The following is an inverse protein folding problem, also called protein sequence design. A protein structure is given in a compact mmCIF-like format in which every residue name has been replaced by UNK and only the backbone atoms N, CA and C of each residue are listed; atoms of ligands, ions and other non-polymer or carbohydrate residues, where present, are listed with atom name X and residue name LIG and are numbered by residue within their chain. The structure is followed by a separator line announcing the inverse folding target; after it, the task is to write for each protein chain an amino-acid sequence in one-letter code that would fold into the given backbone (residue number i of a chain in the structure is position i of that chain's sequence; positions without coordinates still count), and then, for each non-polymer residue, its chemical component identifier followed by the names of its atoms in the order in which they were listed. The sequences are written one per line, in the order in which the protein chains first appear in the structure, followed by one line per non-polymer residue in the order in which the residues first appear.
data_IF_564265768018
#
_entry.id   IF_564265768018
#
_cell.length_a   1.000
_cell.length_b   1.000
_cell.length_c   1.000
_cell.angle_alpha   90.00
_cell.angle_beta   90.00
_cell.angle_gamma   90.00
#
_symmetry.space_group_name_H-M   'P 1'
#
loop_
_entity.id
_entity.type
_entity.pdbx_description
1 polymer ?
#
# COMPACT_ATOMS: atom_id res chain seq x y z
N UNK A 1 -13.09 -0.53 -12.07
CA UNK A 1 -11.83 -0.76 -12.11
C UNK A 1 -11.23 0.49 -11.38
N UNK A 2 -10.92 0.66 -10.50
CA UNK A 2 -10.12 1.92 -9.70
C UNK A 2 -8.51 1.75 -9.52
N UNK A 3 -7.66 2.80 -10.42
CA UNK A 3 -6.27 3.04 -10.19
C UNK A 3 -6.21 3.91 -9.42
N UNK A 4 -5.10 3.61 -8.65
CA UNK A 4 -4.41 4.79 -7.35
C UNK A 4 -2.73 4.62 -7.51
N UNK A 5 -2.27 6.00 -7.26
CA UNK A 5 -0.64 5.66 -6.97
C UNK A 5 0.05 6.22 -6.21
N UNK A 6 0.68 5.98 -5.43
CA UNK A 6 1.43 7.03 -4.67
C UNK A 6 3.40 6.44 -4.88
N UNK A 7 3.86 7.84 -3.92
CA UNK A 7 4.97 7.75 -4.37
C UNK A 7 5.43 8.23 -3.15
N UNK A 8 6.74 7.25 -2.37
CA UNK A 8 7.19 7.43 -1.22
C UNK A 8 8.97 8.03 -1.42
N UNK A 9 9.77 9.04 -1.17
CA UNK A 9 11.12 9.49 -1.39
C UNK A 9 11.99 9.93 -0.27
N UNK A 10 11.19 9.40 1.31
CA UNK A 10 11.99 9.63 2.48
C UNK A 10 11.68 8.28 3.31
N UNK A 11 12.21 8.02 4.46
CA UNK A 11 12.02 7.36 5.25
C UNK A 11 10.43 7.70 6.07
N UNK A 12 9.29 7.24 5.39
CA UNK A 12 8.02 7.57 5.66
C UNK A 12 6.77 6.63 5.47
N UNK A 13 5.82 6.30 5.69
CA UNK A 13 4.52 6.03 5.74
C UNK A 13 4.11 6.84 4.57
N UNK A 14 3.90 6.87 3.65
CA UNK A 14 3.20 7.53 2.36
C UNK A 14 1.74 7.55 2.42
N UNK A 15 0.73 8.45 1.67
CA UNK A 15 -0.42 8.64 2.06
C UNK A 15 -1.61 7.09 1.93
N UNK A 16 -2.50 7.40 3.21
CA UNK A 16 -3.85 5.95 3.32
C UNK A 16 -4.17 6.42 1.68
N UNK A 17 -4.51 4.54 1.35
CA UNK A 17 -5.13 4.54 -0.21
C UNK A 17 -6.68 3.79 0.22
N UNK A 18 -7.79 4.92 0.77
CA UNK A 18 -8.95 4.28 0.79
C UNK A 18 -9.25 3.17 -0.39
N UNK A 19 -9.65 2.10 -0.23
CA UNK A 19 -10.61 0.82 -1.26
C UNK A 19 -12.24 0.70 -0.56
N UNK A 20 -12.32 0.54 -1.84
CA UNK A 20 -13.98 -0.03 -1.25
C UNK A 20 -14.28 -1.32 -0.71
N UNK A 21 -13.96 -1.07 0.37
CA UNK A 21 -14.36 -2.94 1.52
C UNK A 21 -15.70 -3.67 0.50
N UNK A 22 -16.92 -2.67 0.47
CA UNK A 22 -17.85 -3.50 0.36
C UNK A 22 -17.96 -4.12 -0.81
N UNK A 23 -17.07 -3.72 -1.61
CA UNK A 23 -17.52 -4.32 -2.90
C UNK A 23 -17.52 -6.30 -3.09
N UNK A 24 -19.22 -6.61 -3.52
CA UNK A 24 -18.94 -7.82 -3.78
C UNK A 24 -18.31 -8.58 -4.40
N UNK A 25 -17.56 -7.75 -5.39
CA UNK A 25 -15.90 -8.84 -5.73
C UNK A 25 -14.82 -8.36 -5.20
N UNK A 26 -14.50 -8.09 -4.21
CA UNK A 26 -12.96 -7.19 -3.43
C UNK A 26 -12.20 -7.88 -4.04
N UNK A 27 -11.18 -7.68 -4.90
CA UNK A 27 -9.68 -7.94 -5.05
C UNK A 27 -9.11 -7.02 -5.55
N UNK A 28 -7.68 -6.76 -4.75
CA UNK A 28 -6.57 -5.51 -5.33
C UNK A 28 -5.38 -6.41 -5.74
N UNK A 29 -5.16 -5.65 -6.38
CA UNK A 29 -3.75 -5.99 -7.34
C UNK A 29 -2.96 -4.67 -6.71
N UNK A 30 -1.54 -5.48 -6.30
CA UNK A 30 -0.46 -4.29 -6.40
C UNK A 30 0.46 -4.45 -6.71
N UNK A 31 1.66 -3.53 -6.78
CA UNK A 31 2.92 -3.23 -7.48
C UNK A 31 3.53 -2.26 -7.11
N UNK A 32 5.19 -2.59 -6.25
CA UNK A 32 5.99 -1.32 -6.23
C UNK A 32 6.94 -1.44 -6.76
N UNK A 33 7.06 -0.66 -7.04
CA UNK A 33 8.85 0.00 -7.99
C UNK A 33 9.41 0.92 -7.51
N UNK A 34 10.74 0.84 -7.34
CA UNK A 34 11.75 1.42 -6.69
C UNK A 34 12.61 2.66 -8.17
N UNK A 35 12.57 3.52 -7.56
CA UNK A 35 13.56 4.07 -8.45
C UNK A 35 15.27 3.26 -9.06
N UNK A 36 15.36 3.29 -10.34
CA UNK A 36 16.69 3.10 -10.59
C UNK A 36 17.78 3.53 -9.41
N UNK A 37 18.89 2.69 -8.85
CA UNK A 37 19.52 2.56 -8.16
C UNK A 37 18.98 3.26 -6.52
N UNK A 38 17.92 2.69 -6.33
CA UNK A 38 17.30 3.35 -4.90
C UNK A 38 17.88 2.13 -4.01
N UNK A 39 18.17 2.69 -2.75
CA UNK A 39 19.22 2.12 -1.71
C UNK A 39 17.99 2.58 -0.15
N UNK A 40 16.55 1.68 -0.54
CA UNK A 40 15.88 1.85 0.70
C UNK A 40 15.03 0.24 0.85
N UNK A 41 14.14 -0.02 1.96
CA UNK A 41 13.90 -0.55 1.81
C UNK A 41 12.19 -0.41 2.79
N UNK A 42 10.92 -0.83 1.64
CA UNK A 42 9.71 -1.04 2.13
C UNK A 42 8.79 -1.68 2.53
N UNK A 43 7.95 -1.59 3.08
CA UNK A 43 6.39 -2.44 3.35
C UNK A 43 5.21 -1.93 2.61
N UNK A 44 4.60 -2.71 2.22
CA UNK A 44 2.83 -2.17 2.40
C UNK A 44 2.39 -2.95 3.01
N UNK A 45 1.23 -1.65 4.09
CA UNK A 45 0.65 -2.03 4.89
C UNK A 45 -0.73 -2.21 4.33
N UNK A 46 -1.65 -2.50 5.14
CA UNK A 46 -3.17 -2.61 4.95
C UNK A 46 -4.11 -2.41 6.63
N UNK A 47 -4.94 -2.44 6.46
CA UNK A 47 -5.76 -2.05 7.72
C UNK A 47 -6.98 -2.59 7.84
N UNK A 48 -7.95 -2.74 9.16
CA UNK A 48 -8.89 -3.05 8.85
C UNK A 48 -10.39 -1.75 9.76
N UNK A 49 -9.48 -0.87 10.31
CA UNK A 49 -9.91 -0.26 11.14
C UNK A 49 -10.98 1.23 9.88
N UNK A 50 -12.00 2.11 10.52
CA UNK A 50 -12.18 2.78 9.61
C UNK A 50 -11.26 4.19 9.76
N UNK A 51 -10.85 4.08 8.65
CA UNK A 51 -10.18 5.40 8.51
C UNK A 51 -10.96 6.95 8.08
N UNK A 52 -12.10 6.79 7.96
CA UNK A 52 -13.00 7.82 7.81
C UNK A 52 -13.47 8.69 9.47
N UNK A 53 -13.11 7.85 10.48
CA UNK A 53 -13.23 8.11 11.63
C UNK A 53 -11.91 8.88 12.06
N UNK A 54 -11.68 10.19 12.43
CA UNK A 54 -10.84 11.11 12.93
C UNK A 54 -10.61 10.53 14.29
N UNK A 55 -11.62 9.53 14.68
CA UNK A 55 -11.26 9.16 16.51
C UNK A 55 -10.32 7.84 16.33
N UNK A 56 -10.18 7.21 15.51
CA UNK A 56 -10.02 6.02 14.86
C UNK A 56 -8.10 6.25 14.60
N UNK A 57 -7.06 6.07 15.20
CA UNK A 57 -5.84 5.71 14.79
C UNK A 57 -5.59 4.34 14.33
N UNK A 58 -5.78 4.37 12.99
CA UNK A 58 -5.81 2.69 12.35
C UNK A 58 -4.66 1.98 12.59
N UNK A 59 -4.52 0.97 13.22
CA UNK A 59 -3.29 -0.31 13.46
C UNK A 59 -3.26 -0.84 11.83
N UNK A 60 -2.15 -0.90 11.61
CA UNK A 60 -1.35 -1.25 10.52
C UNK A 60 -0.92 -2.73 10.44
N UNK A 61 -1.27 -3.55 9.07
CA UNK A 61 -0.84 -4.75 9.38
C UNK A 61 -0.12 -5.08 8.15
N UNK A 62 1.62 -5.64 8.17
CA UNK A 62 1.85 -5.84 7.20
C UNK A 62 1.59 -6.85 5.82
N UNK A 63 1.54 -6.35 4.86
CA UNK A 63 0.75 -6.99 3.71
C UNK A 63 1.80 -8.64 3.65
N UNK A 64 1.09 -9.94 3.73
CA UNK A 64 2.25 -10.60 3.19
C UNK A 64 2.84 -10.78 1.82
N UNK A 65 3.77 -11.26 1.85
CA UNK A 65 4.52 -11.31 0.52
C UNK A 65 5.21 -9.66 0.06
N UNK A 66 4.66 -8.92 0.35
CA UNK A 66 5.37 -7.21 0.64
C UNK A 66 5.80 -6.65 1.98
N UNK A 67 7.08 -7.65 2.71
CA UNK A 67 7.83 -7.02 3.86
C UNK A 67 9.15 -6.71 3.57
N UNK A 68 9.20 -5.75 4.29
CA UNK A 68 10.69 -5.62 4.12
C UNK A 68 11.48 -5.83 2.74
N UNK A 69 10.97 -5.39 2.02
CA UNK A 69 11.70 -5.39 0.77
C UNK A 69 12.22 -4.31 -0.01
N UNK A 70 13.59 -4.88 -1.10
CA UNK A 70 14.82 -3.82 -1.14
C UNK A 70 14.47 -3.92 -2.81
N UNK A 71 13.77 -4.43 -3.59
CA UNK A 71 13.75 -5.06 -4.98
C UNK A 71 12.30 -4.60 -5.37
N UNK A 72 11.81 -4.39 -6.43
CA UNK A 72 10.49 -4.33 -7.43
C UNK A 72 9.62 -5.71 -7.17
N UNK A 73 8.55 -5.33 -6.77
CA UNK A 73 7.64 -6.68 -6.20
C UNK A 73 6.04 -6.19 -6.28
N UNK A 74 5.58 -7.32 -6.46
CA UNK A 74 4.14 -7.44 -6.58
C UNK A 74 3.42 -8.50 -5.55
N UNK A 75 2.00 -8.08 -5.46
CA UNK A 75 1.12 -8.88 -4.61
C UNK A 75 -0.58 -8.47 -4.41
N UNK A 76 -1.04 -9.08 -3.82
CA UNK A 76 -2.73 -9.14 -3.80
C UNK A 76 -2.92 -9.06 -2.49
N UNK A 77 -4.43 -8.58 -2.94
CA UNK A 77 -5.05 -8.69 -1.28
C UNK A 77 -6.67 -9.40 -1.67
N UNK A 78 -7.21 -10.20 -0.82
CA UNK A 78 -8.30 -10.98 -1.09
C UNK A 78 -9.33 -10.71 -0.47
N UNK A 79 -8.90 -10.32 0.37
CA UNK A 79 -9.77 -10.06 1.97
C UNK A 79 -10.14 -8.82 1.87
N UNK A 80 -11.26 -8.60 2.42
CA UNK A 80 -11.63 -7.07 2.57
C UNK A 80 -10.47 -6.27 3.70
N UNK A 81 -10.34 -5.24 3.16
CA UNK A 81 -9.50 -4.32 4.14
C UNK A 81 -9.73 -2.90 3.95
N UNK A 82 -10.20 -1.53 4.48
CA UNK A 82 -10.46 -0.25 4.86
C UNK A 82 -9.61 0.23 3.88
N UNK A 83 -7.89 0.41 3.75
CA UNK A 83 -7.37 0.86 3.17
C UNK A 83 -5.77 0.64 3.31
N UNK A 84 -5.06 0.72 1.94
CA UNK A 84 -3.56 0.04 1.64
C UNK A 84 -2.68 1.32 2.04
N UNK A 85 -1.29 1.39 2.13
CA UNK A 85 -0.26 2.34 2.33
C UNK A 85 1.34 1.94 1.81
N UNK A 86 1.95 2.40 1.53
CA UNK A 86 3.40 2.18 1.43
C UNK A 86 4.07 2.85 2.20
N UNK A 87 5.03 2.10 3.33
CA UNK A 87 5.53 2.50 4.15
C UNK A 87 7.06 2.18 4.00
N UNK A 88 7.76 3.24 4.06
CA UNK A 88 9.59 3.02 3.58
C UNK A 88 10.33 2.81 4.99
N UNK A 89 10.95 1.67 5.62
CA UNK A 89 11.04 1.79 7.01
C UNK A 89 12.55 2.03 6.89
N UNK A 90 13.28 1.91 6.14
CA UNK A 90 14.69 2.34 6.00
C UNK A 90 15.17 3.53 4.99
N UNK A 91 15.43 4.33 4.09
CA UNK A 91 15.68 5.06 3.56
C UNK A 91 17.48 5.96 3.29
N UNK A 92 18.00 5.56 2.00
CA UNK A 92 19.09 6.19 1.95
C UNK A 92 19.21 6.97 0.54
N UNK A 93 18.32 6.49 -0.52
CA UNK A 93 18.51 7.21 -1.43
C UNK A 93 17.19 6.53 -2.46
N UNK A 94 17.01 7.17 -3.50
CA UNK A 94 15.57 6.90 -4.39
C UNK A 94 13.98 6.99 -3.97
N UNK A 95 13.06 6.19 -4.54
CA UNK A 95 11.62 6.32 -4.16
C UNK A 95 11.31 4.92 -4.08
N UNK A 96 10.05 4.83 -3.62
CA UNK A 96 9.44 3.43 -3.74
C UNK A 96 7.92 4.19 -4.16
N UNK A 97 7.60 3.46 -5.94
CA UNK A 97 5.81 4.02 -5.46
C UNK A 97 5.22 2.86 -6.34
N UNK A 98 4.09 2.89 -4.92
CA UNK A 98 3.15 1.75 -5.29
C UNK A 98 1.84 2.24 -6.53
N UNK A 99 1.38 0.85 -7.01
CA UNK A 99 0.28 1.35 -7.87
C UNK A 99 -0.77 -0.03 -7.22
N UNK A 100 -1.66 0.65 -7.11
CA UNK A 100 -3.06 -0.16 -6.36
C UNK A 100 -4.06 -0.33 -7.49
N UNK A 101 -4.79 -1.22 -7.54
CA UNK A 101 -5.46 -1.46 -8.88
C UNK A 101 -7.28 -2.53 -8.13
N UNK A 102 -7.77 -2.05 -7.75
CA UNK A 102 -9.16 -2.21 -6.99
C UNK A 102 -10.06 -2.92 -8.20
N UNK A 103 -10.12 -4.46 -8.09
CA UNK A 103 -11.25 -4.71 -8.70
C UNK A 103 -12.81 -4.42 -8.58
N UNK A 104 -13.23 -4.15 -9.39
CA UNK A 104 -14.76 -3.97 -9.20
C UNK A 104 -14.86 -2.16 -9.05
N UNK A 105 -16.10 -1.94 -8.28
CA UNK A 105 -16.48 -0.20 -8.48
C UNK A 105 -17.22 0.03 -9.00
N UNK A 106 -17.97 0.24 -8.64
CA UNK A 106 -19.35 0.87 -8.90
C UNK A 106 -19.69 2.30 -9.85
#
# INVERSE_FOLDING_TARGET
MRRVKNTVSSQSAGSTLPVDWRDSNFKLGMAVVLSVGAALTFTVEHTFDDIQDESVTPTWFDTDGLTGLTTNDEGNIIIPVSAVRLNVTSHTSGEATITLLQAGGR
#
